data_IF_248568179333
#
_entry.id   IF_248568179333
#
_cell.length_a   1.000
_cell.length_b   1.000
_cell.length_c   1.000
_cell.angle_alpha   90.00
_cell.angle_beta   90.00
_cell.angle_gamma   90.00
#
_symmetry.space_group_name_H-M   'P 1'
#
loop_
_entity.id
_entity.type
_entity.pdbx_description
1 polymer ?
#
# COMPACT_ATOMS: atom_id res chain seq x y z
N UNK A 1 56.95 -39.33 47.08
CA UNK A 1 57.47 -38.30 45.97
C UNK A 1 56.36 -39.68 45.10
N UNK A 2 54.72 -38.47 45.58
CA UNK A 2 53.59 -39.05 44.49
C UNK A 2 52.55 -38.51 45.07
N UNK A 3 52.29 -37.25 45.87
CA UNK A 3 51.53 -35.84 46.16
C UNK A 3 51.40 -35.03 45.21
N UNK A 4 52.21 -34.38 44.52
CA UNK A 4 52.54 -33.50 44.39
C UNK A 4 51.65 -33.46 42.81
N UNK A 5 51.97 -34.56 41.98
CA UNK A 5 50.98 -34.45 40.47
C UNK A 5 49.91 -34.79 40.60
N UNK A 6 49.04 -34.74 41.94
CA UNK A 6 47.59 -34.81 41.86
C UNK A 6 46.87 -33.63 41.95
N UNK A 7 47.84 -32.39 42.75
CA UNK A 7 47.50 -31.56 43.19
C UNK A 7 47.55 -30.39 41.65
N UNK A 8 48.20 -30.64 41.41
CA UNK A 8 48.32 -29.82 40.14
C UNK A 8 47.79 -30.16 38.80
N UNK A 9 47.56 -31.49 38.38
CA UNK A 9 46.05 -32.02 37.49
C UNK A 9 45.04 -31.11 37.95
N UNK A 10 44.32 -31.22 39.37
CA UNK A 10 43.20 -30.56 39.72
C UNK A 10 43.24 -29.16 39.47
N UNK A 11 44.78 -28.22 39.53
CA UNK A 11 44.74 -27.18 38.95
C UNK A 11 44.75 -26.26 37.76
N UNK A 12 45.24 -27.65 37.00
CA UNK A 12 45.23 -27.27 35.58
C UNK A 12 43.79 -27.77 35.30
N UNK A 13 42.95 -28.24 35.62
CA UNK A 13 41.77 -29.12 35.03
C UNK A 13 40.48 -27.46 35.70
N UNK A 14 40.79 -26.93 37.24
CA UNK A 14 39.97 -26.09 37.18
C UNK A 14 40.20 -24.66 36.20
N UNK A 15 41.57 -25.04 35.92
CA UNK A 15 41.92 -23.33 35.16
C UNK A 15 41.61 -23.43 33.70
N UNK A 16 40.84 -24.82 32.93
CA UNK A 16 40.88 -24.74 31.72
C UNK A 16 38.74 -24.72 31.73
N UNK A 17 38.36 -24.80 32.62
CA UNK A 17 37.30 -24.48 32.91
C UNK A 17 36.40 -22.75 32.73
N UNK A 18 37.54 -22.01 33.13
CA UNK A 18 37.11 -21.01 33.67
C UNK A 18 36.99 -19.94 32.51
N UNK A 19 37.91 -20.45 31.23
CA UNK A 19 37.86 -19.71 29.56
C UNK A 19 36.61 -20.25 28.61
N UNK A 20 35.67 -21.24 29.20
CA UNK A 20 34.45 -21.02 28.62
C UNK A 20 33.62 -19.52 28.78
N UNK A 21 33.90 -18.46 28.22
CA UNK A 21 33.07 -17.48 28.45
C UNK A 21 31.91 -17.84 27.45
N UNK A 22 30.45 -18.48 28.04
CA UNK A 22 29.54 -18.02 27.07
C UNK A 22 29.51 -16.90 25.88
N UNK A 23 30.05 -17.61 24.77
CA UNK A 23 30.04 -16.78 23.62
C UNK A 23 28.29 -16.12 23.79
N UNK A 24 27.77 -15.49 24.01
CA UNK A 24 26.69 -14.29 24.13
C UNK A 24 26.19 -14.67 22.51
N UNK A 25 26.06 -14.98 21.99
CA UNK A 25 25.27 -15.28 20.43
C UNK A 25 24.99 -14.36 20.35
N UNK A 26 25.47 -12.81 20.00
CA UNK A 26 24.32 -11.34 19.42
C UNK A 26 23.58 -12.25 18.48
N UNK A 27 22.19 -12.47 19.04
CA UNK A 27 21.34 -12.39 17.86
C UNK A 27 21.03 -11.25 16.99
N UNK A 28 21.54 -11.94 15.34
CA UNK A 28 21.70 -10.77 14.63
C UNK A 28 20.74 -10.30 14.19
N UNK A 29 21.20 -8.90 14.80
CA UNK A 29 20.21 -7.51 14.35
C UNK A 29 19.31 -8.01 13.57
N UNK A 30 17.73 -7.59 13.78
CA UNK A 30 16.87 -7.65 13.02
C UNK A 30 17.38 -6.01 11.93
N UNK A 31 17.23 -6.10 10.46
CA UNK A 31 17.24 -7.10 9.68
C UNK A 31 18.30 -7.80 9.57
N UNK A 32 18.44 -9.08 9.52
CA UNK A 32 19.47 -9.89 9.16
C UNK A 32 20.19 -10.41 7.65
N UNK A 33 18.87 -9.83 6.56
CA UNK A 33 18.90 -10.36 5.66
C UNK A 33 17.48 -9.50 4.60
N UNK A 34 17.31 -9.07 3.84
CA UNK A 34 16.14 -8.63 3.23
C UNK A 34 14.96 -8.82 3.26
N UNK A 35 14.12 -7.89 3.15
CA UNK A 35 13.06 -7.53 4.02
C UNK A 35 12.25 -7.25 3.12
N UNK A 36 11.21 -7.76 2.85
CA UNK A 36 9.84 -7.98 1.33
C UNK A 36 9.00 -7.64 1.97
N UNK A 37 8.48 -6.41 1.44
CA UNK A 37 7.40 -5.53 1.14
C UNK A 37 6.49 -5.79 0.19
N UNK A 38 4.94 -6.38 1.11
CA UNK A 38 3.98 -6.60 -0.36
C UNK A 38 3.01 -5.39 -0.59
N UNK A 39 3.08 -5.12 -1.52
CA UNK A 39 2.35 -3.76 -1.84
C UNK A 39 0.87 -4.80 -2.74
N UNK A 40 -0.74 -4.40 -2.48
CA UNK A 40 -1.41 -5.19 -2.82
C UNK A 40 -1.98 -4.55 -4.13
N UNK A 41 -1.07 -3.66 -4.70
CA UNK A 41 -1.56 -2.79 -5.89
C UNK A 41 -0.58 -2.58 -7.38
N UNK A 42 -1.19 -2.79 -8.57
CA UNK A 42 0.01 -2.47 -9.32
C UNK A 42 0.65 -1.24 -9.39
N UNK A 43 2.26 -1.53 -9.84
CA UNK A 43 3.09 -0.15 -9.99
C UNK A 43 2.54 0.60 -10.43
N UNK A 44 3.59 1.89 -9.53
CA UNK A 44 3.48 3.00 -9.92
C UNK A 44 1.75 3.69 -9.36
N UNK A 45 1.17 3.40 -8.28
CA UNK A 45 0.03 3.94 -7.91
C UNK A 45 0.40 4.49 -6.99
N UNK A 46 -0.40 5.02 -6.11
CA UNK A 46 0.24 6.10 -5.08
C UNK A 46 0.56 5.45 -3.91
N UNK A 47 -0.12 4.29 -3.27
CA UNK A 47 0.61 3.13 -2.74
C UNK A 47 1.90 2.59 -3.14
N UNK A 48 2.22 2.20 -3.97
CA UNK A 48 3.71 1.71 -4.51
C UNK A 48 4.44 3.05 -4.63
N UNK A 49 4.21 4.34 -4.69
CA UNK A 49 5.36 5.16 -5.31
C UNK A 49 5.63 5.54 -3.81
N UNK A 50 4.42 5.62 -2.65
CA UNK A 50 4.99 6.11 -1.17
C UNK A 50 5.94 4.87 -0.67
N UNK A 51 5.49 3.36 -0.69
CA UNK A 51 6.14 2.15 -0.66
C UNK A 51 7.57 2.39 -0.94
N UNK A 52 7.63 2.23 -2.30
CA UNK A 52 9.97 2.63 -2.38
C UNK A 52 10.27 3.52 -1.84
N UNK A 53 9.71 4.96 -1.92
CA UNK A 53 10.81 5.52 -0.93
C UNK A 53 10.61 5.32 0.50
N UNK A 54 9.43 5.05 1.01
CA UNK A 54 10.25 4.45 2.51
C UNK A 54 11.06 3.11 2.24
N UNK A 55 10.33 1.84 1.87
CA UNK A 55 11.82 1.09 1.42
C UNK A 55 13.34 1.75 0.96
N UNK A 56 13.19 2.37 0.73
CA UNK A 56 15.13 2.85 0.12
C UNK A 56 15.48 3.73 1.09
N UNK A 57 14.20 4.69 2.63
CA UNK A 57 15.08 4.97 3.78
C UNK A 57 14.91 3.98 4.60
N UNK A 58 14.38 2.94 4.58
CA UNK A 58 14.56 1.67 5.48
C UNK A 58 15.60 0.66 5.12
N UNK A 59 15.83 0.71 3.68
CA UNK A 59 17.19 0.10 3.34
C UNK A 59 18.61 0.94 4.04
N UNK A 60 18.55 2.32 3.27
CA UNK A 60 19.57 3.37 3.87
C UNK A 60 19.62 3.10 5.01
N UNK A 61 18.92 2.85 6.53
CA UNK A 61 18.88 3.18 7.62
C UNK A 61 19.10 1.58 8.16
N UNK A 62 19.08 0.59 7.40
CA UNK A 62 19.18 -0.69 8.32
C UNK A 62 20.32 -1.71 7.81
N UNK A 63 20.86 -0.75 6.34
CA UNK A 63 22.08 -1.50 5.88
C UNK A 63 21.39 -2.73 4.79
N UNK A 64 20.25 -3.25 4.85
CA UNK A 64 19.38 -4.25 4.44
C UNK A 64 18.44 -3.91 3.31
N UNK A 65 18.45 -4.83 2.50
CA UNK A 65 17.42 -4.47 1.21
C UNK A 65 16.18 -4.75 1.23
N UNK A 66 14.92 -3.47 1.77
CA UNK A 66 13.89 -3.24 1.64
C UNK A 66 13.48 -3.45 0.34
N UNK A 67 12.92 -4.29 -0.69
CA UNK A 67 12.16 -4.02 -1.77
C UNK A 67 10.76 -4.18 -2.04
N UNK A 68 9.88 -4.17 -2.79
CA UNK A 68 8.70 -3.93 -3.31
C UNK A 68 8.08 -5.55 -4.07
N UNK A 69 7.18 -6.17 -3.98
CA UNK A 69 6.61 -7.11 -4.49
C UNK A 69 5.31 -6.67 -4.77
N UNK A 70 4.81 -6.05 -6.06
CA UNK A 70 3.19 -6.00 -6.04
C UNK A 70 3.03 -7.10 -7.17
N UNK A 71 1.39 -7.05 -5.78
CA UNK A 71 0.86 -8.59 -5.70
C UNK A 71 -0.74 -7.90 -5.91
N UNK A 72 -0.99 -7.21 -7.29
CA UNK A 72 -2.68 -6.72 -7.57
C UNK A 72 -3.78 -7.88 -7.53
N UNK A 73 -4.40 -7.57 -7.37
CA UNK A 73 -5.88 -8.24 -8.07
C UNK A 73 -7.08 -8.52 -6.44
N UNK A 74 -8.28 -8.57 -7.06
CA UNK A 74 -9.31 -8.31 -6.27
C UNK A 74 -9.24 -7.13 -5.00
N UNK A 75 -9.10 -5.81 -5.39
CA UNK A 75 -9.31 -4.61 -4.88
C UNK A 75 -8.02 -4.72 -3.30
N UNK A 76 -6.79 -5.47 -4.14
CA UNK A 76 -6.02 -5.94 -2.91
C UNK A 76 -6.16 -6.88 -2.08
N UNK A 77 -7.05 -8.00 -2.07
CA UNK A 77 -7.21 -8.97 -1.15
C UNK A 77 -6.13 -10.08 -2.06
N UNK A 78 -5.42 -10.27 -2.99
CA UNK A 78 -4.95 -11.28 -3.52
C UNK A 78 -3.53 -10.91 -2.98
N UNK A 79 -2.85 -9.96 -2.69
CA UNK A 79 -1.63 -9.23 -1.39
C UNK A 79 -2.05 -9.36 -0.17
N UNK A 80 -3.00 -8.81 0.55
CA UNK A 80 -3.10 -8.95 1.38
C UNK A 80 -3.40 -10.30 2.30
N UNK A 81 -3.81 -11.43 1.47
CA UNK A 81 -4.09 -12.95 1.75
C UNK A 81 -2.76 -13.68 1.57
N UNK A 82 -2.42 -13.03 0.05
CA UNK A 82 0.04 -13.30 0.52
C UNK A 82 0.34 -13.09 1.84
N UNK A 83 0.11 -11.61 2.09
CA UNK A 83 0.74 -11.63 3.60
C UNK A 83 0.52 -12.06 4.86
N UNK A 84 -1.06 -12.21 4.83
CA UNK A 84 -1.40 -13.13 5.96
C UNK A 84 -1.10 -14.22 5.61
N UNK A 85 -0.37 -15.18 4.80
CA UNK A 85 0.43 -16.17 4.67
C UNK A 85 1.46 -16.45 5.46
N UNK A 86 2.44 -15.20 5.39
CA UNK A 86 3.92 -15.00 5.51
C UNK A 86 4.42 -15.58 6.73
N UNK A 87 5.01 -15.80 6.77
CA UNK A 87 5.65 -16.08 8.30
C UNK A 87 5.71 -14.67 9.30
N UNK A 88 5.49 -14.55 10.79
CA UNK A 88 5.22 -13.45 11.12
C UNK A 88 6.59 -12.85 12.29
N UNK A 89 7.77 -13.77 11.23
CA UNK A 89 9.19 -13.37 11.68
C UNK A 89 9.88 -11.52 11.49
N UNK A 90 8.64 -10.71 10.88
CA UNK A 90 9.03 -9.36 10.37
C UNK A 90 10.05 -9.38 9.58
N UNK A 91 10.36 -10.24 8.17
CA UNK A 91 10.74 -10.12 7.21
C UNK A 91 9.57 -9.73 5.79
N UNK A 92 8.50 -10.47 6.38
CA UNK A 92 7.65 -9.73 5.19
C UNK A 92 6.54 -9.04 5.64
N UNK A 93 6.71 -7.45 5.00
CA UNK A 93 5.47 -6.40 5.39
C UNK A 93 4.90 -6.29 4.50
N UNK A 94 3.87 -5.66 5.07
CA UNK A 94 2.04 -5.19 4.06
C UNK A 94 2.21 -4.23 4.20
N UNK A 95 2.06 -3.25 2.85
CA UNK A 95 1.98 -1.82 3.03
C UNK A 95 0.69 -1.70 1.90
N UNK A 96 -0.27 -0.82 2.82
CA UNK A 96 -1.79 -1.01 1.84
C UNK A 96 -2.65 -0.40 1.98
N UNK A 97 -3.50 0.55 1.55
CA UNK A 97 -4.17 1.15 1.53
C UNK A 97 -5.35 1.22 2.64
N UNK A 98 -6.20 2.25 2.35
CA UNK A 98 -7.72 1.81 3.45
C UNK A 98 -8.34 0.65 2.94
N UNK A 99 -8.17 -0.27 1.54
CA UNK A 99 -9.17 -1.25 1.33
C UNK A 99 -8.62 -2.67 2.47
N UNK A 100 -7.47 -2.44 3.52
CA UNK A 100 -7.41 -3.65 4.23
C UNK A 100 -8.36 -3.31 5.61
N UNK A 101 -8.98 -2.30 5.54
CA UNK A 101 -10.24 -1.95 6.70
C UNK A 101 -11.46 -2.42 6.51
N UNK A 102 -11.46 -2.03 4.73
CA UNK A 102 -12.83 -2.11 3.97
C UNK A 102 -13.42 -3.41 3.44
N UNK A 103 -12.46 -4.12 2.61
CA UNK A 103 -12.61 -5.12 2.16
C UNK A 103 -13.06 -6.23 3.15
N UNK A 104 -13.08 -6.52 4.43
CA UNK A 104 -13.94 -7.40 5.03
C UNK A 104 -15.26 -6.86 5.43
N UNK A 105 -15.94 -5.57 4.89
CA UNK A 105 -17.34 -5.56 4.83
C UNK A 105 -17.76 -5.74 3.61
N UNK A 106 -16.82 -5.81 2.45
CA UNK A 106 -17.25 -5.43 0.87
C UNK A 106 -17.30 -7.01 0.97
N UNK A 107 -16.47 -8.09 0.93
CA UNK A 107 -16.59 -9.33 0.31
C UNK A 107 -16.50 -10.31 1.29
N UNK A 108 -17.79 -11.30 1.06
CA UNK A 108 -18.39 -12.10 1.36
C UNK A 108 -17.04 -13.46 2.39
N UNK A 109 -15.99 -13.37 1.70
CA UNK A 109 -14.45 -14.54 2.44
C UNK A 109 -13.70 -13.43 1.80
N UNK A 110 -13.03 -12.66 2.77
CA UNK A 110 -11.70 -11.76 2.59
C UNK A 110 -11.11 -12.80 2.88
N UNK A 111 -9.80 -13.20 1.84
CA UNK A 111 -8.78 -13.85 2.24
C UNK A 111 -7.90 -13.88 3.96
N UNK A 112 -8.25 -12.82 4.63
CA UNK A 112 -7.32 -12.45 5.97
C UNK A 112 -8.80 -12.16 6.69
N UNK A 113 -7.74 -11.95 7.77
CA UNK A 113 -8.21 -11.41 9.23
C UNK A 113 -7.31 -10.28 9.27
N UNK A 114 -8.29 -8.83 9.73
CA UNK A 114 -7.27 -7.47 9.79
C UNK A 114 -6.97 -7.62 11.49
N UNK A 115 -7.85 -8.11 12.17
CA UNK A 115 -7.45 -8.20 13.54
C UNK A 115 -6.43 -9.31 14.33
N UNK A 116 -6.36 -10.55 13.73
CA UNK A 116 -5.68 -11.67 13.58
C UNK A 116 -4.56 -11.94 12.95
N UNK A 117 -4.03 -11.42 11.32
CA UNK A 117 -3.25 -11.94 11.21
C UNK A 117 -1.94 -10.94 10.57
N UNK A 118 -2.29 -9.81 11.10
CA UNK A 118 -1.56 -8.75 11.10
C UNK A 118 -0.86 -8.05 12.32
N UNK A 119 0.24 -7.89 12.62
CA UNK A 119 0.86 -6.80 13.77
C UNK A 119 1.04 -5.93 13.13
N UNK A 120 -0.12 -4.65 13.52
CA UNK A 120 0.02 -3.06 12.95
C UNK A 120 1.12 -2.35 13.10
N UNK A 121 1.95 -1.62 12.37
CA UNK A 121 3.04 -1.14 12.60
C UNK A 121 3.17 0.53 12.84
N UNK A 122 2.59 1.24 11.87
CA UNK A 122 2.23 2.58 11.69
C UNK A 122 1.44 3.00 10.54
N UNK A 123 0.64 4.26 10.45
CA UNK A 123 0.20 4.74 9.53
C UNK A 123 1.12 5.88 8.79
N UNK A 124 2.09 4.91 7.44
CA UNK A 124 2.87 5.57 6.79
C UNK A 124 2.64 6.90 6.09
N UNK A 125 1.24 7.22 5.38
CA UNK A 125 1.05 7.95 4.65
C UNK A 125 -0.51 8.74 4.72
N UNK A 126 -1.29 9.70 4.52
CA UNK A 126 -2.22 10.24 3.66
C UNK A 126 -2.75 11.32 3.17
N UNK A 127 -3.56 10.74 1.73
CA UNK A 127 -3.40 11.76 0.71
C UNK A 127 -4.63 12.02 0.55
N UNK A 128 -5.07 13.02 0.30
CA UNK A 128 -7.01 13.25 -0.03
C UNK A 128 -6.75 12.52 -1.60
N UNK A 129 -8.28 12.52 -1.80
CA UNK A 129 -8.09 11.96 -3.46
C UNK A 129 -8.94 14.01 -3.98
N UNK A 130 -8.19 13.46 -5.38
CA UNK A 130 -8.75 14.37 -6.93
C UNK A 130 -10.35 14.27 -7.11
N UNK A 131 -10.70 14.88 -7.66
CA UNK A 131 -11.71 14.27 -8.89
C UNK A 131 -10.94 14.90 -10.05
N UNK A 132 -10.46 14.25 -11.27
CA UNK A 132 -10.18 14.55 -12.22
C UNK A 132 -10.69 14.08 -13.36
N UNK A 133 -10.96 14.89 -14.50
CA UNK A 133 -12.03 14.38 -15.89
C UNK A 133 -10.60 14.70 -17.22
N UNK A 134 -10.99 13.68 -18.21
CA UNK A 134 -9.81 13.98 -19.15
C UNK A 134 -10.60 15.49 -20.14
N UNK A 135 -9.74 16.30 -20.63
CA UNK A 135 -9.39 17.55 -21.09
C UNK A 135 -10.95 17.33 -21.98
N UNK A 136 -11.29 16.53 -22.87
CA UNK A 136 -12.02 16.75 -23.94
C UNK A 136 -13.72 16.41 -22.57
N UNK A 137 -13.95 16.36 -21.46
CA UNK A 137 -15.10 16.75 -20.85
C UNK A 137 -15.58 17.95 -20.78
N UNK A 138 -16.53 18.27 -21.26
CA UNK A 138 -16.64 19.45 -21.34
C UNK A 138 -17.21 20.94 -19.76
N UNK A 139 -16.75 20.07 -18.60
CA UNK A 139 -17.31 20.12 -17.25
C UNK A 139 -16.13 21.16 -16.99
N UNK A 140 -16.21 22.23 -16.47
CA UNK A 140 -14.86 22.83 -15.30
C UNK A 140 -15.36 23.24 -14.31
N UNK A 141 -16.09 22.85 -13.73
CA UNK A 141 -16.69 22.45 -12.07
C UNK A 141 -17.55 21.06 -11.61
N UNK A 142 -17.46 20.75 -10.73
CA UNK A 142 -18.19 19.84 -9.64
C UNK A 142 -19.41 19.92 -10.26
N UNK A 143 -20.46 21.35 -9.99
CA UNK A 143 -21.91 21.43 -10.69
C UNK A 143 -21.68 21.22 -12.11
N UNK A 144 -20.78 21.92 -12.93
CA UNK A 144 -21.37 21.29 -14.45
C UNK A 144 -21.14 20.06 -14.83
N UNK A 145 -20.49 19.23 -14.53
CA UNK A 145 -20.14 18.02 -14.41
C UNK A 145 -21.06 16.67 -13.50
N UNK A 146 -22.01 17.17 -12.63
CA UNK A 146 -23.15 16.88 -12.35
C UNK A 146 -24.02 16.76 -13.17
N UNK A 147 -24.76 18.40 -13.54
CA UNK A 147 -25.32 18.32 -14.33
C UNK A 147 -25.24 17.77 -15.93
N UNK A 148 -23.90 17.68 -16.19
CA UNK A 148 -23.55 16.76 -17.21
C UNK A 148 -23.82 15.61 -17.38
N UNK A 149 -23.65 14.59 -16.07
CA UNK A 149 -23.69 13.26 -16.00
C UNK A 149 -25.09 13.16 -15.96
N UNK A 150 -26.29 14.08 -14.98
CA UNK A 150 -27.96 14.36 -14.77
C UNK A 150 -28.42 13.97 -16.25
N UNK A 151 -27.98 14.85 -17.36
CA UNK A 151 -28.85 14.90 -18.80
C UNK A 151 -28.03 13.55 -19.39
N UNK A 152 -27.28 12.76 -19.19
CA UNK A 152 -26.34 11.90 -19.73
C UNK A 152 -26.48 10.40 -19.20
N UNK A 153 -27.47 10.00 -18.62
CA UNK A 153 -27.60 8.46 -17.39
C UNK A 153 -27.26 7.61 -17.90
N UNK A 154 -26.30 6.86 -17.40
CA UNK A 154 -25.17 5.21 -17.90
C UNK A 154 -24.46 5.93 -18.70
N UNK A 155 -24.49 7.12 -19.80
CA UNK A 155 -23.05 7.15 -20.37
C UNK A 155 -22.20 7.19 -19.85
N UNK A 156 -21.74 7.81 -18.77
CA UNK A 156 -20.00 7.95 -18.59
C UNK A 156 -19.66 6.64 -17.63
N UNK A 157 -18.36 6.81 -17.29
CA UNK A 157 -17.54 5.89 -16.74
C UNK A 157 -16.32 6.06 -15.58
N UNK A 158 -15.86 6.31 -14.65
CA UNK A 158 -15.40 6.24 -13.61
C UNK A 158 -14.20 5.27 -13.38
N UNK A 159 -12.78 5.81 -14.10
CA UNK A 159 -12.13 4.43 -13.66
C UNK A 159 -11.53 4.42 -12.22
N UNK A 160 -11.63 3.51 -11.35
CA UNK A 160 -11.57 3.36 -10.19
C UNK A 160 -10.31 2.49 -9.86
N UNK A 161 -9.27 2.42 -8.97
CA UNK A 161 -8.09 1.81 -9.02
C UNK A 161 -8.64 0.67 -8.02
N UNK A 162 -9.72 0.00 -7.78
CA UNK A 162 -10.09 -1.14 -7.07
C UNK A 162 -11.15 -0.68 -6.05
N UNK A 163 -12.22 -2.18 -5.80
CA UNK A 163 -13.13 -2.09 -4.79
C UNK A 163 -12.43 -2.18 -3.98
N UNK A 164 -13.13 -1.78 -2.89
CA UNK A 164 -12.64 -1.06 -1.39
C UNK A 164 -11.64 0.47 -1.44
N UNK A 165 -10.80 0.71 -2.24
CA UNK A 165 -9.76 1.96 -2.50
C UNK A 165 -10.43 3.00 -1.77
N UNK A 166 -9.91 4.34 -1.16
CA UNK A 166 -10.57 5.64 -0.92
C UNK A 166 -11.21 6.21 -2.86
N UNK A 167 -10.49 6.35 -3.57
CA UNK A 167 -11.00 6.21 -4.62
C UNK A 167 -12.44 6.05 -5.36
N UNK A 168 -12.71 4.43 -4.88
CA UNK A 168 -13.95 3.87 -5.11
C UNK A 168 -14.57 4.38 -4.20
N UNK A 169 -14.56 4.49 -3.25
CA UNK A 169 -15.64 4.98 -1.70
C UNK A 169 -15.68 6.40 -2.23
N UNK A 170 -15.20 7.15 -2.82
CA UNK A 170 -15.47 8.51 -3.13
C UNK A 170 -16.32 9.00 -4.41
N UNK A 171 -15.90 7.68 -5.51
CA UNK A 171 -16.72 7.79 -6.60
C UNK A 171 -18.66 6.99 -5.93
N UNK A 172 -18.37 6.16 -5.36
CA UNK A 172 -19.77 5.75 -4.74
C UNK A 172 -20.55 6.91 -4.01
N UNK A 173 -19.23 7.68 -3.22
CA UNK A 173 -20.04 8.78 -2.23
C UNK A 173 -21.00 10.08 -3.40
N UNK A 174 -19.95 10.08 -4.28
CA UNK A 174 -20.40 11.37 -5.47
C UNK A 174 -21.31 10.43 -5.74
N UNK A 175 -21.55 9.32 -6.73
CA UNK A 175 -23.02 8.89 -6.90
C UNK A 175 -24.19 8.64 -6.13
N UNK A 176 -24.09 8.45 -5.02
CA UNK A 176 -25.31 8.59 -4.24
C UNK A 176 -25.71 10.00 -3.25
N UNK A 177 -24.51 11.03 -3.44
CA UNK A 177 -25.02 12.23 -2.80
C UNK A 177 -25.64 13.34 -3.91
N UNK A 178 -25.39 13.12 -4.86
CA UNK A 178 -25.68 13.57 -6.26
C UNK A 178 -27.03 12.73 -7.12
N UNK A 179 -27.61 11.75 -6.63
CA UNK A 179 -27.95 10.76 -7.52
C UNK A 179 -27.52 10.60 -8.73
N UNK A 180 -26.47 10.17 -9.33
CA UNK A 180 -26.02 10.11 -10.47
C UNK A 180 -26.01 8.49 -10.87
N UNK A 181 -26.44 8.89 -12.47
CA UNK A 181 -25.89 7.16 -13.31
C UNK A 181 -25.09 7.00 -13.98
N UNK A 182 -23.87 6.35 -13.14
CA UNK A 182 -22.52 6.18 -14.27
C UNK A 182 -22.33 4.94 -13.83
N UNK A 183 -21.21 4.15 -14.65
CA UNK A 183 -20.62 2.87 -14.47
C UNK A 183 -19.23 3.06 -13.99
N UNK A 184 -18.67 1.92 -12.78
CA UNK A 184 -17.23 1.82 -12.24
C UNK A 184 -16.43 0.98 -13.10
N UNK A 185 -15.86 1.15 -13.59
CA UNK A 185 -14.53 0.31 -14.39
C UNK A 185 -13.55 0.40 -13.46
N UNK A 186 -13.24 -1.01 -12.90
CA UNK A 186 -12.30 -1.63 -11.75
C UNK A 186 -10.81 -1.99 -12.42
N UNK A 187 -9.63 -1.35 -12.11
CA UNK A 187 -8.36 -1.20 -12.63
C UNK A 187 -7.56 -1.65 -11.52
N UNK A 188 -6.39 -2.41 -11.83
CA UNK A 188 -5.83 -3.42 -10.72
C UNK A 188 -5.05 -2.51 -9.70
N UNK A 189 -5.17 -1.20 -10.01
CA UNK A 189 -4.40 0.18 -9.40
C UNK A 189 -4.66 1.23 -9.86
N UNK A 190 -3.92 2.52 -8.76
CA UNK A 190 -3.77 3.92 -9.48
C UNK A 190 -3.26 3.99 -10.66
N UNK A 191 -2.17 3.80 -10.83
CA UNK A 191 -1.74 3.34 -11.99
C UNK A 191 -1.87 3.88 -13.47
N UNK A 192 -2.64 2.11 -13.62
CA UNK A 192 -3.55 1.93 -14.50
C UNK A 192 -4.47 2.54 -14.84
N UNK A 193 -5.47 2.77 -13.69
CA UNK A 193 -6.98 3.73 -13.17
C UNK A 193 -6.56 4.68 -13.93
N UNK A 194 -5.65 6.04 -13.47
CA UNK A 194 -5.11 7.33 -13.85
C UNK A 194 -4.92 6.98 -15.23
N UNK A 195 -3.92 6.45 -15.72
CA UNK A 195 -3.43 6.18 -17.57
C UNK A 195 -4.82 5.77 -18.28
N UNK A 196 -5.67 5.38 -17.92
CA UNK A 196 -6.63 5.24 -18.32
C UNK A 196 -7.86 6.70 -18.89
N UNK A 197 -7.54 7.10 -17.97
CA UNK A 197 -8.42 8.74 -18.08
C UNK A 197 -7.43 9.53 -18.97
N UNK A 198 -6.34 9.58 -18.77
CA UNK A 198 -5.39 10.11 -19.79
C UNK A 198 -5.59 9.86 -21.11
N UNK A 199 -5.55 8.76 -21.42
CA UNK A 199 -5.48 7.87 -22.62
C UNK A 199 -7.23 8.13 -23.23
N UNK A 200 -8.22 8.68 -22.66
CA UNK A 200 -9.36 9.14 -23.05
C UNK A 200 -10.14 7.65 -22.83
N UNK A 201 -9.96 6.37 -22.32
CA UNK A 201 -10.74 5.12 -22.33
C UNK A 201 -11.50 5.51 -21.58
N UNK A 202 -11.53 5.63 -20.38
CA UNK A 202 -12.44 6.66 -19.10
C UNK A 202 -12.59 7.96 -19.17
N UNK A 203 -13.58 8.86 -18.96
CA UNK A 203 -14.01 10.65 -19.16
C UNK A 203 -12.95 10.73 -17.50
N UNK A 204 -13.42 10.11 -16.67
CA UNK A 204 -13.12 10.78 -15.34
C UNK A 204 -12.63 9.95 -14.17
N UNK A 205 -12.07 10.10 -12.93
CA UNK A 205 -12.13 9.66 -11.76
C UNK A 205 -11.63 10.21 -10.65
N UNK A 206 -11.94 9.58 -9.49
CA UNK A 206 -10.91 10.31 -7.84
C UNK A 206 -9.77 9.25 -8.20
N UNK A 207 -9.00 9.88 -7.69
CA UNK A 207 -7.63 9.31 -7.78
C UNK A 207 -6.21 10.35 -6.25
N UNK A 208 -5.70 9.95 -5.73
CA UNK A 208 -4.65 10.56 -4.57
C UNK A 208 -4.39 11.15 -6.05
N UNK A 209 -3.96 12.90 -5.38
CA UNK A 209 -3.09 13.84 -5.68
C UNK A 209 -1.69 14.24 -6.00
N UNK A 210 -1.45 13.31 -5.86
CA UNK A 210 0.41 13.45 -5.80
C UNK A 210 0.75 12.77 -6.98
N UNK A 211 0.35 11.64 -7.83
CA UNK A 211 0.27 10.69 -9.20
C UNK A 211 -0.60 11.55 -10.44
N UNK A 212 -1.36 12.63 -9.85
CA UNK A 212 -2.16 13.55 -10.86
C UNK A 212 -1.72 14.57 -10.89
N UNK A 213 -0.59 14.98 -10.12
CA UNK A 213 -0.03 16.56 -10.12
C UNK A 213 0.32 17.04 -11.19
N UNK A 214 1.79 16.30 -11.98
CA UNK A 214 2.07 16.46 -12.81
C UNK A 214 1.12 16.48 -14.00
N UNK A 215 0.33 15.61 -14.41
CA UNK A 215 -0.69 15.18 -15.65
C UNK A 215 -1.15 16.27 -15.03
N UNK A 216 -2.11 17.36 -14.65
CA UNK A 216 -2.43 18.42 -14.32
C UNK A 216 -1.75 19.70 -14.92
N UNK A 217 -0.80 19.94 -14.71
CA UNK A 217 0.22 20.77 -15.13
C UNK A 217 0.48 20.22 -16.57
N UNK A 218 0.84 19.27 -17.23
CA UNK A 218 0.87 18.66 -18.44
C UNK A 218 -0.44 19.19 -18.95
N UNK A 219 -1.65 19.11 -18.67
CA UNK A 219 -2.84 19.53 -19.07
C UNK A 219 -3.31 18.37 -19.26
N UNK A 220 -3.13 17.19 -19.33
CA UNK A 220 -3.30 16.11 -19.91
C UNK A 220 -4.24 15.09 -18.92
N UNK A 221 -4.91 16.45 -17.96
CA UNK A 221 -5.73 16.23 -17.38
C UNK A 221 -6.58 17.51 -16.15
N UNK A 222 -7.57 17.54 -16.49
CA UNK A 222 -8.63 18.64 -15.39
C UNK A 222 -8.58 18.11 -14.42
N UNK A 223 -8.45 18.92 -12.68
CA UNK A 223 -9.09 18.66 -11.88
C UNK A 223 -10.22 19.78 -11.16
N UNK A 224 -10.98 18.93 -10.80
CA UNK A 224 -12.59 20.08 -10.41
C UNK A 224 -12.52 20.32 -8.87
N UNK A 225 -12.25 19.26 -8.28
CA UNK A 225 -11.91 19.06 -6.82
C UNK A 225 -11.36 18.03 -6.16
N UNK A 226 -11.01 18.25 -4.56
CA UNK A 226 -10.77 17.41 -3.92
C UNK A 226 -11.47 16.78 -2.76
N UNK A 227 -11.13 16.27 -1.94
CA UNK A 227 -11.73 15.43 -0.83
C UNK A 227 -11.10 16.18 0.70
N UNK A 228 -10.54 17.07 0.60
CA UNK A 228 -9.95 17.40 1.85
C UNK A 228 -11.14 19.20 2.20
N UNK A 229 -10.90 19.75 3.04
CA UNK A 229 -11.70 20.74 3.46
C UNK A 229 -11.38 21.87 3.18
N UNK A 230 -9.92 21.73 2.75
CA UNK A 230 -9.23 22.85 2.66
C UNK A 230 -8.63 22.61 1.06
N UNK A 231 -7.86 23.45 -0.08
CA UNK A 231 -7.43 23.31 -0.74
C UNK A 231 -6.02 23.43 -1.07
#
# INVERSE_FOLDING_TARGET
MRVTDAKARVLAACAGLLFAAPALAQSPGYPDRPVKIIVPFAAAGPTDVVARLIALKLSEKFGQQFYIENMAGAGGNLGMGAAARAPGDGYTILFVSSSYTVNPSLYAKPPYDPDKDFAPVTKAAGSPNGLFVHPSIPAKSVKELVELIKANPGKYTFASPGIGTTPHLSSELFKLTFGLDFALAPFPGGGPSIQSVVAGHTPMCFQAIPPATPLVKDGKLRALAVTAATR
#
